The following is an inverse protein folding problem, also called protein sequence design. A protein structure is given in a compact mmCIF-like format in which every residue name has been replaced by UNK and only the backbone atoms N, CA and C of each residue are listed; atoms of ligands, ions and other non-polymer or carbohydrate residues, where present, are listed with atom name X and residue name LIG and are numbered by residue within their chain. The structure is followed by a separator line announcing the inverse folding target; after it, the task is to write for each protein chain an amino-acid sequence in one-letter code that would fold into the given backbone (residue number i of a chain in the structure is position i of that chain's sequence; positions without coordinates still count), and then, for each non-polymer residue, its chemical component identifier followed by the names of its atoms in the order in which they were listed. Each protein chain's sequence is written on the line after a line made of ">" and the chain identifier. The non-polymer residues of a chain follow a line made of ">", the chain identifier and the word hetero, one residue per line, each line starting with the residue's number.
data_IF_908265981552
#
_entry.id   IF_908265981552
#
_cell.length_a   1.000
_cell.length_b   1.000
_cell.length_c   1.000
_cell.angle_alpha   90.00
_cell.angle_beta   90.00
_cell.angle_gamma   90.00
#
_symmetry.space_group_name_H-M   'P 1'
#
loop_
_entity.id
_entity.type
_entity.pdbx_description
1 polymer ?
#
# COMPACT_ATOMS: atom_id res chain seq x y z
N UNK A 1 9.25 -8.25 -16.82
CA UNK A 1 8.81 -8.75 -15.59
C UNK A 1 8.52 -10.31 -16.07
N UNK A 2 8.42 -10.95 -15.27
CA UNK A 2 7.41 -12.13 -14.98
C UNK A 2 6.18 -11.83 -14.86
N UNK A 3 5.09 -12.70 -15.83
CA UNK A 3 3.96 -12.17 -16.08
C UNK A 3 2.74 -12.26 -14.17
N UNK A 4 3.30 -12.94 -13.52
CA UNK A 4 2.57 -13.13 -12.02
C UNK A 4 2.51 -12.34 -10.95
N UNK A 5 3.56 -11.77 -11.56
CA UNK A 5 4.10 -9.76 -10.77
C UNK A 5 3.25 -8.51 -11.30
N UNK A 6 2.44 -9.29 -12.58
CA UNK A 6 1.73 -8.00 -13.29
C UNK A 6 0.79 -7.34 -12.82
N UNK A 7 0.01 -6.34 -12.83
CA UNK A 7 -0.69 -5.77 -12.44
C UNK A 7 -2.51 -6.35 -12.60
N UNK A 8 -3.02 -6.06 -11.64
CA UNK A 8 -4.70 -6.36 -12.07
C UNK A 8 -5.01 -5.25 -13.43
N UNK A 9 -5.89 -6.22 -14.40
CA UNK A 9 -5.77 -5.11 -15.77
C UNK A 9 -7.37 -4.35 -15.60
N UNK A 10 -8.48 -4.71 -14.57
CA UNK A 10 -9.82 -4.40 -13.94
C UNK A 10 -9.69 -4.47 -12.83
N UNK A 11 -10.43 -3.62 -12.16
CA UNK A 11 -10.64 -4.00 -10.70
C UNK A 11 -11.61 -5.18 -10.21
N UNK A 12 -11.52 -5.49 -9.01
CA UNK A 12 -12.53 -7.03 -8.54
C UNK A 12 -13.95 -6.43 -9.16
N UNK A 13 -14.55 -7.44 -9.86
CA UNK A 13 -16.00 -7.60 -10.24
C UNK A 13 -16.88 -7.15 -9.26
N UNK A 14 -16.70 -6.44 -7.62
CA UNK A 14 -17.56 -6.59 -7.36
C UNK A 14 -17.33 -4.97 -6.63
N UNK A 15 -16.36 -4.48 -6.91
CA UNK A 15 -15.96 -3.15 -6.75
C UNK A 15 -16.54 -2.26 -6.62
N UNK A 16 -17.50 -1.68 -7.78
CA UNK A 16 -18.60 -0.73 -7.65
C UNK A 16 -19.51 -0.93 -6.63
N UNK A 17 -20.21 -2.14 -6.18
CA UNK A 17 -21.11 -2.29 -5.22
C UNK A 17 -19.92 -2.12 -3.96
N UNK A 18 -19.04 -2.35 -3.65
CA UNK A 18 -18.39 -2.44 -2.35
C UNK A 18 -18.25 -1.05 -1.76
N UNK A 19 -18.32 -0.08 -3.43
CA UNK A 19 -17.61 1.59 -2.96
C UNK A 19 -18.90 2.10 -2.18
N UNK A 20 -19.93 1.59 -3.21
CA UNK A 20 -20.95 2.10 -2.42
C UNK A 20 -21.55 1.99 -0.94
N UNK A 21 -21.07 0.80 -0.15
CA UNK A 21 -20.60 0.17 0.81
C UNK A 21 -20.17 0.76 1.44
N UNK A 22 -19.27 1.61 0.91
CA UNK A 22 -18.59 2.31 1.27
C UNK A 22 -16.67 2.17 1.70
N UNK A 23 -16.77 0.73 0.94
CA UNK A 23 -14.68 0.51 0.55
C UNK A 23 -14.06 1.71 0.03
N UNK A 24 -12.56 1.48 -0.09
CA UNK A 24 -11.99 2.48 -1.52
C UNK A 24 -12.26 2.01 -2.73
N UNK A 25 -12.33 3.49 -3.57
CA UNK A 25 -12.49 3.71 -5.21
C UNK A 25 -11.12 3.35 -5.06
N UNK A 26 -10.78 2.12 -5.97
CA UNK A 26 -9.70 1.44 -6.74
C UNK A 26 -9.32 2.28 -7.90
N UNK A 27 -10.78 3.28 -8.67
CA UNK A 27 -10.79 3.53 -9.80
C UNK A 27 -10.84 5.37 -9.48
N UNK A 28 -10.42 5.69 -8.45
CA UNK A 28 -10.66 6.84 -8.11
C UNK A 28 -10.21 7.95 -8.99
N UNK A 29 -10.69 9.12 -9.50
CA UNK A 29 -10.12 10.24 -10.43
C UNK A 29 -9.36 9.54 -11.28
N UNK A 30 -9.40 8.62 -12.04
CA UNK A 30 -9.04 7.80 -13.23
C UNK A 30 -7.56 7.35 -13.26
N UNK A 31 -7.60 7.40 -11.70
CA UNK A 31 -6.39 6.52 -10.95
C UNK A 31 -6.64 5.16 -10.91
N UNK A 32 -5.38 3.94 -11.23
CA UNK A 32 -5.67 2.30 -12.01
C UNK A 32 -5.18 1.97 -10.36
N UNK A 33 -5.68 2.21 -9.60
CA UNK A 33 -5.05 1.90 -7.65
C UNK A 33 -4.97 0.28 -7.91
N UNK A 34 -5.78 -0.23 -8.82
CA UNK A 34 -6.15 -1.63 -8.59
C UNK A 34 -4.87 -2.68 -9.63
N UNK A 35 -3.81 -1.87 -10.14
CA UNK A 35 -2.80 -2.07 -11.03
C UNK A 35 -2.00 -2.65 -9.95
N UNK A 36 -1.67 -1.44 -8.69
CA UNK A 36 -1.06 -2.11 -7.65
C UNK A 36 -1.10 -3.71 -6.91
N UNK A 37 -2.08 -4.05 -7.77
CA UNK A 37 -2.17 -5.35 -7.09
C UNK A 37 -2.06 -6.72 -7.98
N UNK A 38 -1.45 -7.73 -7.57
CA UNK A 38 -1.66 -8.70 -8.47
C UNK A 38 -2.93 -9.26 -8.19
N UNK A 39 -4.03 -9.04 -6.82
CA UNK A 39 -4.88 -9.27 -6.65
C UNK A 39 -5.21 -8.90 -5.57
N UNK A 40 -6.65 -8.35 -5.51
CA UNK A 40 -6.98 -7.66 -4.47
C UNK A 40 -8.52 -7.96 -4.06
N UNK A 41 -8.15 -8.40 -2.36
CA UNK A 41 -9.66 -8.83 -1.84
C UNK A 41 -10.53 -7.98 -0.99
N UNK A 42 -11.66 -7.67 -0.61
CA UNK A 42 -12.10 -6.84 0.60
C UNK A 42 -11.87 -7.21 1.62
N UNK A 43 -11.57 -6.19 2.41
CA UNK A 43 -10.89 -7.11 3.97
C UNK A 43 -11.84 -5.64 4.62
N UNK A 44 -12.31 -6.15 6.03
CA UNK A 44 -12.36 -5.23 7.25
C UNK A 44 -11.15 -5.52 8.56
N UNK A 45 -10.87 -4.24 8.43
CA UNK A 45 -9.75 -4.64 9.51
C UNK A 45 -10.64 -4.10 10.97
N UNK A 46 -10.35 -5.60 11.93
CA UNK A 46 -10.68 -6.01 13.25
C UNK A 46 -10.23 -4.50 14.10
N UNK A 47 -11.17 -3.60 15.46
CA UNK A 47 -10.43 -3.27 16.24
C UNK A 47 -9.48 -3.71 16.57
N UNK A 48 -8.26 -2.42 17.18
CA UNK A 48 -7.30 -2.43 17.39
C UNK A 48 -6.18 -3.12 16.56
N UNK A 49 -6.58 -3.33 15.32
CA UNK A 49 -5.62 -4.08 14.42
C UNK A 49 -4.32 -2.84 14.44
N UNK A 50 -3.07 -3.06 14.30
CA UNK A 50 -2.06 -1.79 13.87
C UNK A 50 -1.67 -2.38 12.62
N UNK A 51 -1.35 -0.88 11.70
CA UNK A 51 -1.28 -0.72 10.78
C UNK A 51 -0.12 -0.01 10.48
N UNK A 52 1.13 0.15 9.43
CA UNK A 52 1.79 0.76 9.32
C UNK A 52 2.03 1.67 7.80
N UNK A 53 2.36 3.17 8.14
CA UNK A 53 2.57 3.73 6.49
C UNK A 53 4.27 3.86 6.26
N UNK A 54 5.53 3.66 5.41
CA UNK A 54 6.72 4.31 5.71
C UNK A 54 5.89 5.64 4.48
N UNK A 55 6.98 7.05 5.43
CA UNK A 55 6.65 8.19 4.78
C UNK A 55 8.22 8.91 4.65
N UNK A 56 7.48 9.62 3.65
CA UNK A 56 9.11 11.00 3.80
C UNK A 56 8.63 12.21 4.38
N UNK A 57 9.45 13.17 4.34
CA UNK A 57 9.47 14.68 4.90
C UNK A 57 8.17 15.32 3.81
N UNK A 58 8.11 14.83 2.72
CA UNK A 58 6.92 15.23 1.73
C UNK A 58 5.83 14.91 1.94
N UNK A 59 5.76 13.55 1.77
CA UNK A 59 4.34 12.64 2.04
C UNK A 59 3.37 12.80 3.10
N UNK A 60 2.14 13.17 2.85
CA UNK A 60 1.21 13.39 3.79
C UNK A 60 1.01 11.63 4.51
N UNK A 61 0.96 11.84 5.87
CA UNK A 61 0.88 10.65 6.76
C UNK A 61 -0.46 9.52 6.52
N UNK A 62 -1.78 10.83 6.60
CA UNK A 62 -3.09 9.77 6.16
C UNK A 62 -3.41 9.27 4.41
N UNK A 63 -1.97 8.76 4.04
CA UNK A 63 -1.87 7.94 2.31
C UNK A 63 -2.33 6.87 2.25
N UNK A 64 -3.39 6.31 1.18
CA UNK A 64 -3.83 5.15 0.74
C UNK A 64 -2.95 3.96 1.33
N UNK A 65 -2.04 3.61 0.75
CA UNK A 65 -1.21 2.57 1.46
C UNK A 65 -0.45 2.42 2.91
N UNK A 66 -0.63 1.24 3.14
CA UNK A 66 -0.12 0.43 4.37
C UNK A 66 0.07 -1.14 4.15
N UNK A 67 0.70 -1.13 5.50
CA UNK A 67 1.58 -2.44 5.91
C UNK A 67 0.85 -3.09 7.05
N UNK A 68 0.59 -4.47 7.30
CA UNK A 68 0.12 -5.01 8.74
C UNK A 68 1.93 -4.98 9.47
N UNK A 69 2.80 -4.75 9.14
CA UNK A 69 4.22 -5.75 9.44
C UNK A 69 5.22 -3.86 8.90
N UNK A 70 5.90 -3.41 9.76
CA UNK A 70 6.66 -2.81 9.17
C UNK A 70 7.97 -3.57 8.35
N UNK A 71 8.47 -3.28 7.35
CA UNK A 71 9.65 -3.86 6.54
C UNK A 71 11.32 -3.90 7.39
N UNK A 72 11.52 -4.86 7.42
CA UNK A 72 12.85 -5.18 8.00
C UNK A 72 14.14 -3.98 7.73
N UNK A 73 13.86 -3.80 6.20
CA UNK A 73 14.99 -2.86 5.68
C UNK A 73 14.98 -1.92 4.88
N UNK A 74 15.03 -0.76 4.35
CA UNK A 74 15.28 -0.25 3.53
C UNK A 74 15.23 -1.12 2.18
N UNK A 75 15.65 -2.08 1.61
CA UNK A 75 15.98 -3.03 0.60
C UNK A 75 14.58 -4.19 0.71
N UNK A 76 14.41 -4.99 1.89
CA UNK A 76 13.17 -5.13 1.60
C UNK A 76 11.54 -4.41 1.33
N UNK A 77 11.58 -3.41 1.72
CA UNK A 77 10.44 -2.69 1.32
C UNK A 77 10.34 -2.49 0.21
N UNK A 78 11.36 -2.00 -0.49
CA UNK A 78 11.60 -2.00 -2.23
C UNK A 78 11.36 -2.74 -2.76
N UNK A 79 11.95 -3.97 -2.60
CA UNK A 79 11.64 -5.58 -3.45
C UNK A 79 10.64 -5.76 -3.44
N UNK A 80 10.29 -5.59 -2.16
CA UNK A 80 8.90 -6.45 -2.16
C UNK A 80 7.10 -5.85 -2.04
N UNK A 81 7.26 -4.71 -1.59
CA UNK A 81 6.08 -3.35 -1.79
C UNK A 81 6.32 -2.72 -3.07
N UNK A 82 7.57 -3.00 -3.86
CA UNK A 82 7.53 -2.53 -5.35
C UNK A 82 7.69 -0.66 -5.30
N UNK A 83 8.26 -0.21 -4.39
CA UNK A 83 8.24 1.25 -4.32
C UNK A 83 9.68 1.99 -4.61
N UNK A 84 9.68 2.51 -6.02
CA UNK A 84 10.22 2.80 -6.27
C UNK A 84 11.12 4.08 -5.91
N UNK A 85 12.84 4.54 -5.73
CA UNK A 85 13.79 5.22 -4.90
C UNK A 85 12.93 7.05 -5.29
N UNK A 86 12.53 7.20 -6.44
CA UNK A 86 12.17 8.15 -6.85
C UNK A 86 10.72 8.95 -6.24
N UNK A 87 10.21 8.13 -5.39
CA UNK A 87 8.61 8.71 -5.50
C UNK A 87 8.45 8.41 -3.98
N UNK A 88 9.73 8.20 -2.97
CA UNK A 88 9.52 8.22 -1.42
C UNK A 88 10.83 7.95 -1.11
N UNK A 89 11.33 9.39 -0.45
CA UNK A 89 13.23 9.40 0.07
C UNK A 89 12.86 8.28 1.23
N UNK A 90 12.23 7.79 2.23
CA UNK A 90 11.95 7.32 3.22
C UNK A 90 12.27 8.33 4.36
N UNK A 91 12.88 6.91 5.34
CA UNK A 91 13.53 7.54 6.73
C UNK A 91 12.22 7.60 8.10
N UNK A 92 11.01 7.18 7.61
CA UNK A 92 9.83 7.64 8.83
C UNK A 92 9.01 7.09 8.51
N UNK A 93 8.22 5.84 9.66
CA UNK A 93 6.78 5.55 9.48
C UNK A 93 5.60 6.44 10.77
N UNK A 94 4.46 6.19 10.04
CA UNK A 94 3.43 6.63 10.90
C UNK A 94 2.73 5.42 11.14
N UNK A 95 1.90 4.85 11.94
CA UNK A 95 1.31 4.13 12.83
C UNK A 95 -0.15 4.34 12.90
N UNK A 96 -1.36 3.70 12.71
CA UNK A 96 -2.85 3.77 12.80
C UNK A 96 -2.84 2.47 13.41
N UNK A 97 -3.84 2.57 14.22
CA UNK A 97 -4.61 1.61 15.01
C UNK A 97 -6.48 1.91 15.20
N UNK A 98 -6.45 0.45 14.50
CA UNK A 98 -8.40 0.61 13.53
C UNK A 98 -9.04 1.03 15.01
N UNK A 99 -9.59 1.91 14.51
CA UNK A 99 -11.01 2.17 15.42
C UNK A 99 -12.28 1.42 15.96
N UNK A 100 -12.74 1.38 17.03
CA UNK A 100 -14.28 0.32 17.18
C UNK A 100 -15.05 -0.18 15.91
N UNK A 101 -15.14 0.77 15.18
CA UNK A 101 -15.90 0.41 13.87
C UNK A 101 -15.70 -0.53 13.04
N UNK A 102 -14.21 -0.90 13.03
CA UNK A 102 -13.05 -1.36 11.91
C UNK A 102 -13.15 -0.48 11.16
N UNK A 103 -12.06 -0.78 9.87
CA UNK A 103 -11.74 -0.21 8.54
C UNK A 103 -11.87 -1.25 7.59
N UNK A 104 -12.45 -0.72 6.50
CA UNK A 104 -12.68 -1.09 5.11
C UNK A 104 -11.39 -0.87 4.67
N UNK A 105 -10.80 -1.96 3.93
CA UNK A 105 -9.63 -1.43 2.79
C UNK A 105 -10.06 -3.16 1.69
N UNK A 106 -9.03 -2.95 0.70
CA UNK A 106 -8.57 -4.04 -0.04
C UNK A 106 -7.00 -4.07 -0.05
N UNK A 107 -6.92 -5.39 0.18
CA UNK A 107 -5.39 -6.35 0.78
C UNK A 107 -5.26 -7.04 -0.60
N UNK A 108 -4.19 -7.18 -0.48
CA UNK A 108 -3.74 -8.45 -1.50
C UNK A 108 -2.21 -8.61 -1.88
N UNK A 109 -1.35 -9.16 -3.05
CA UNK A 109 0.34 -9.01 -2.56
C UNK A 109 0.10 -7.60 -3.85
N UNK A 110 1.30 -6.66 -3.77
CA UNK A 110 1.70 -5.77 -4.66
C UNK A 110 2.21 -6.31 -5.78
N UNK A 111 1.97 -5.88 -7.06
CA UNK A 111 2.24 -5.74 -8.05
C UNK A 111 3.44 -5.20 -8.12
N UNK A 112 4.11 -6.10 -9.32
CA UNK A 112 5.75 -5.65 -9.39
C UNK A 112 6.02 -4.22 -10.55
N UNK A 113 6.91 -3.88 -10.01
CA UNK A 113 7.48 -2.86 -11.13
C UNK A 113 9.03 -2.37 -12.06
N UNK A 114 8.72 -2.28 -13.12
CA UNK A 114 9.31 -2.07 -14.16
C UNK A 114 10.46 -0.84 -13.71
N UNK A 115 11.21 -0.87 -13.85
CA UNK A 115 12.29 0.54 -14.47
C UNK A 115 12.10 0.76 -16.19
N UNK A 116 12.90 1.82 -16.08
CA UNK A 116 12.35 2.54 -17.45
C UNK A 116 12.95 2.07 -18.37
N UNK A 117 14.26 1.26 -17.83
CA UNK A 117 15.07 0.02 -19.13
C UNK A 117 14.36 -1.06 -19.21
N UNK A 118 13.50 -1.27 -18.54
CA UNK A 118 12.48 -2.79 -18.90
C UNK A 118 13.96 -4.21 -17.77
N UNK A 119 14.73 -3.80 -17.76
CA UNK A 119 16.15 -4.56 -17.50
C UNK A 119 16.04 -5.01 -15.74
N UNK A 120 15.91 -4.33 -15.26
CA UNK A 120 14.94 -4.24 -13.72
C UNK A 120 13.90 -4.14 -13.35
N UNK A 121 13.36 -4.37 -12.40
CA UNK A 121 11.78 -5.05 -11.33
C UNK A 121 12.38 -4.90 -10.12
N UNK A 122 11.31 -3.68 -9.25
CA UNK A 122 11.01 -4.56 -8.03
C UNK A 122 10.13 -5.75 -8.34
N UNK A 123 10.04 -6.88 -7.59
CA UNK A 123 9.14 -7.80 -7.54
C UNK A 123 7.86 -7.77 -6.95
N UNK A 124 7.57 -6.84 -5.81
CA UNK A 124 6.75 -6.80 -5.27
C UNK A 124 6.36 -8.13 -4.53
N UNK A 125 4.97 -8.80 -4.27
CA UNK A 125 4.19 -10.07 -3.97
C UNK A 125 4.67 -9.99 -1.97
N UNK A 126 4.84 -9.03 -1.52
CA UNK A 126 4.15 -8.58 0.31
C UNK A 126 2.94 -7.74 -0.14
N UNK A 127 2.22 -8.52 1.10
CA UNK A 127 0.80 -7.92 1.05
C UNK A 127 0.82 -7.04 1.46
N UNK A 128 -0.02 -5.78 0.78
CA UNK A 128 -0.21 -4.42 1.43
C UNK A 128 -1.71 -4.38 1.54
N UNK A 129 -2.02 -3.28 1.86
CA UNK A 129 -3.34 -2.49 2.24
C UNK A 129 -3.50 -1.08 1.58
N UNK A 130 -4.58 -1.00 0.10
CA UNK A 130 -5.24 0.09 -0.11
C UNK A 130 -6.37 1.15 0.84
N UNK A 131 -6.30 1.63 1.79
CA UNK A 131 -7.08 2.53 2.42
C UNK A 131 -7.29 3.87 1.30
N UNK A 132 -8.98 4.20 1.82
CA UNK A 132 -9.12 5.33 1.50
C UNK A 132 -8.49 6.59 2.34
N UNK A 133 -7.91 7.81 1.45
CA UNK A 133 -7.07 8.66 1.82
C UNK A 133 -7.87 9.20 2.89
N UNK A 134 -7.22 9.74 3.80
CA UNK A 134 -7.63 10.58 5.10
C UNK A 134 -9.10 9.85 5.96
N UNK A 135 -8.66 8.30 5.60
CA UNK A 135 -10.08 7.33 6.78
C UNK A 135 -9.20 7.23 8.03
N UNK A 136 -7.57 7.44 7.93
CA UNK A 136 -6.57 6.91 8.72
C UNK A 136 -6.72 8.14 9.75
N UNK A 137 -6.19 8.20 10.87
CA UNK A 137 -5.77 8.71 11.92
C UNK A 137 -4.22 8.57 12.30
N UNK A 138 -3.31 8.86 11.47
CA UNK A 138 -1.70 8.28 12.37
C UNK A 138 -1.42 9.30 13.20
N UNK A 139 -0.33 8.40 13.98
CA UNK A 139 0.11 9.39 14.85
C UNK A 139 1.52 10.24 14.51
N UNK A 140 2.04 10.63 15.06
CA UNK A 140 3.46 11.55 14.32
C UNK A 140 4.78 10.46 14.15
N UNK A 141 5.01 11.13 12.76
CA UNK A 141 6.07 10.05 11.93
C UNK A 141 7.17 9.86 13.55
N UNK A 142 7.46 8.60 13.06
CA UNK A 142 8.46 7.59 13.80
C UNK A 142 9.65 7.64 13.07
N UNK A 143 11.36 8.03 13.31
CA UNK A 143 12.01 7.07 12.77
C UNK A 143 12.50 5.87 12.11
N UNK A 144 12.53 5.09 11.20
CA UNK A 144 12.67 3.49 10.64
C UNK A 144 13.60 2.84 11.56
N UNK A 145 14.88 4.24 11.26
CA UNK A 145 16.26 3.47 12.32
C UNK A 145 16.53 2.54 10.90
N UNK A 146 16.33 2.32 9.79
CA UNK A 146 17.16 1.12 9.24
C UNK A 146 18.11 1.65 8.90
N UNK A 147 19.03 0.74 8.42
CA UNK A 147 20.76 1.27 8.19
C UNK A 147 20.55 1.48 6.51
N UNK A 148 21.41 2.67 7.08
CA UNK A 148 21.64 2.80 5.21
C UNK A 148 22.54 2.47 4.88
N UNK A 149 22.61 1.39 3.48
CA UNK A 149 23.57 0.96 2.60
C UNK A 149 25.21 1.01 2.60
#
# INVERSE_FOLDING_TARGET
>A
MPTQYDGMEEPPENHDALVQEGWPDLTYKDNTTYDTFTDAEPVVLSPGTKIYRIVDERGGNAGGFWAYELPENKEAWRRDYAVKDKWNDNGYYVEHVVGDEGLKAWEGPAAGQEYQDGRFYLKGGKKQLFITPGRTEPGAPKLTNWPEP
#
